data_IF_023087563022
#
_entry.id   IF_023087563022
#
_cell.length_a   1.000
_cell.length_b   1.000
_cell.length_c   1.000
_cell.angle_alpha   90.00
_cell.angle_beta   90.00
_cell.angle_gamma   90.00
#
_symmetry.space_group_name_H-M   'P 1'
#
loop_
_entity.id
_entity.type
_entity.pdbx_description
1 polymer ?
#
# COMPACT_ATOMS: atom_id res chain seq x y z
N UNK A 1 39.68 2.82 11.25
CA UNK A 1 40.11 3.10 12.49
C UNK A 1 41.87 4.19 12.11
N UNK A 2 41.78 5.11 12.81
CA UNK A 2 43.42 6.04 12.69
C UNK A 2 44.01 5.09 13.32
N UNK A 3 45.20 5.34 13.85
CA UNK A 3 46.51 4.65 14.49
C UNK A 3 46.66 5.51 15.93
N UNK A 4 45.73 6.25 16.65
CA UNK A 4 46.14 6.46 17.70
C UNK A 4 44.69 6.78 18.76
N UNK A 5 43.99 5.52 18.75
CA UNK A 5 43.09 5.47 19.72
C UNK A 5 42.07 6.06 20.55
N UNK A 6 42.26 7.68 19.88
CA UNK A 6 40.94 8.32 20.27
C UNK A 6 39.85 7.92 19.42
N UNK A 7 39.04 7.87 20.73
CA UNK A 7 37.53 7.63 20.16
C UNK A 7 37.20 8.99 19.06
N UNK A 8 37.01 9.01 17.71
CA UNK A 8 36.28 9.67 16.53
C UNK A 8 34.98 11.03 16.96
N UNK A 9 34.93 11.69 16.91
CA UNK A 9 33.45 12.30 17.20
C UNK A 9 32.51 11.80 16.46
N UNK A 10 31.39 12.05 17.00
CA UNK A 10 30.29 11.64 16.07
C UNK A 10 29.31 12.79 16.06
N UNK A 11 29.07 13.46 14.72
CA UNK A 11 28.86 14.41 13.96
C UNK A 11 27.38 13.76 13.46
N UNK A 12 26.48 14.85 14.07
CA UNK A 12 25.16 13.85 13.45
C UNK A 12 24.61 15.60 12.75
N UNK A 13 23.95 15.39 11.45
CA UNK A 13 23.19 16.74 11.21
C UNK A 13 21.46 16.54 10.60
N UNK A 14 20.70 16.88 11.32
CA UNK A 14 18.92 16.92 11.05
C UNK A 14 19.04 18.07 10.40
N UNK A 15 18.56 17.46 9.21
CA UNK A 15 17.33 18.12 8.24
C UNK A 15 15.94 17.57 8.41
N UNK A 16 15.17 18.47 8.89
CA UNK A 16 13.39 18.43 8.50
C UNK A 16 12.87 19.57 7.85
N UNK A 17 12.22 18.38 7.19
CA UNK A 17 11.61 19.19 5.83
C UNK A 17 9.64 18.91 6.13
N UNK A 18 8.70 19.56 6.18
CA UNK A 18 7.50 19.53 6.08
C UNK A 18 6.77 19.90 5.11
N UNK A 19 6.79 21.34 4.69
CA UNK A 19 6.15 21.96 3.26
C UNK A 19 7.38 22.38 2.19
N UNK A 20 8.46 21.89 1.97
CA UNK A 20 9.76 22.06 1.15
C UNK A 20 10.16 20.74 0.59
N UNK A 21 9.82 21.07 -0.91
CA UNK A 21 10.89 20.15 -1.66
C UNK A 21 12.40 19.72 -1.51
N UNK A 22 12.47 18.56 -1.46
CA UNK A 22 13.83 18.42 -1.22
C UNK A 22 14.64 18.41 -2.10
N UNK A 23 16.25 19.28 -1.69
CA UNK A 23 16.93 19.74 -2.60
C UNK A 23 18.63 19.10 -2.56
N UNK A 24 18.41 18.46 -3.60
CA UNK A 24 19.42 17.23 -3.55
C UNK A 24 20.83 18.24 -3.95
N UNK A 25 21.29 19.16 -4.50
CA UNK A 25 22.16 20.25 -4.17
C UNK A 25 22.64 20.51 -2.89
N UNK A 26 21.44 20.49 -2.40
CA UNK A 26 21.93 21.07 -1.08
C UNK A 26 22.23 20.22 -0.29
N UNK A 27 21.87 19.42 -0.04
CA UNK A 27 21.93 18.01 0.33
C UNK A 27 23.30 17.69 0.39
N UNK A 28 23.98 17.45 -1.22
CA UNK A 28 25.07 17.22 -1.46
C UNK A 28 26.20 18.05 -1.00
N UNK A 29 25.77 19.24 -1.03
CA UNK A 29 27.00 20.58 -0.61
C UNK A 29 27.12 20.24 1.13
N UNK A 30 25.57 19.99 1.94
CA UNK A 30 25.96 19.65 3.78
C UNK A 30 27.08 18.39 3.66
N UNK A 31 26.69 17.39 2.68
CA UNK A 31 27.74 16.07 3.10
C UNK A 31 28.93 15.93 2.73
N UNK A 32 28.92 16.85 1.80
CA UNK A 32 30.58 17.29 1.04
C UNK A 32 31.45 18.05 2.05
N UNK A 33 30.82 19.05 2.58
CA UNK A 33 31.45 19.95 3.63
C UNK A 33 31.57 18.98 5.06
N UNK A 34 30.67 18.59 5.53
CA UNK A 34 31.09 17.36 6.61
C UNK A 34 32.36 16.22 6.60
N UNK A 35 32.01 15.39 5.41
CA UNK A 35 33.25 14.53 5.12
C UNK A 35 34.54 15.40 4.67
N UNK A 36 34.77 16.81 4.26
CA UNK A 36 36.12 17.40 4.17
C UNK A 36 36.19 17.86 5.51
N UNK A 37 35.22 18.21 6.19
CA UNK A 37 35.76 18.95 7.72
C UNK A 37 36.32 18.17 8.31
N UNK A 38 35.39 16.89 8.30
CA UNK A 38 35.53 15.68 9.93
C UNK A 38 35.86 14.42 9.36
N UNK A 39 37.07 14.35 8.42
CA UNK A 39 37.13 12.88 7.44
C UNK A 39 36.94 11.81 8.22
N UNK A 40 37.69 11.79 9.86
CA UNK A 40 38.27 10.80 10.48
C UNK A 40 37.15 10.44 11.49
N UNK A 41 36.02 11.68 11.77
CA UNK A 41 34.68 11.34 12.51
C UNK A 41 33.56 10.30 12.10
N UNK A 42 32.92 9.99 12.48
CA UNK A 42 31.39 9.25 12.06
C UNK A 42 30.70 9.98 11.93
N UNK A 43 30.27 10.30 10.83
CA UNK A 43 29.56 11.33 10.35
C UNK A 43 28.17 10.73 9.76
N UNK A 44 26.93 11.19 10.73
CA UNK A 44 25.81 10.83 10.62
C UNK A 44 24.59 12.05 10.08
N UNK A 45 24.34 11.97 8.40
CA UNK A 45 23.29 12.60 8.16
C UNK A 45 22.01 12.26 7.93
N UNK A 46 20.69 12.59 8.62
CA UNK A 46 19.79 12.37 9.25
C UNK A 46 18.49 13.49 8.53
N UNK A 47 17.64 13.27 7.53
CA UNK A 47 16.95 13.59 6.75
C UNK A 47 15.74 13.57 7.50
N UNK A 48 14.45 14.18 7.90
CA UNK A 48 12.70 13.87 7.94
C UNK A 48 12.27 14.53 7.04
N UNK A 49 11.19 13.42 6.36
CA UNK A 49 10.11 14.14 5.64
C UNK A 49 9.22 13.39 5.41
N UNK A 50 7.79 13.85 5.61
CA UNK A 50 6.71 13.30 5.26
C UNK A 50 6.38 12.02 4.09
N UNK A 51 7.06 12.18 3.54
CA UNK A 51 6.98 11.32 2.36
C UNK A 51 8.77 10.52 1.69
N UNK A 52 8.99 9.83 1.69
CA UNK A 52 9.96 9.06 1.29
C UNK A 52 10.44 7.98 0.10
N UNK A 53 10.81 8.45 -0.97
CA UNK A 53 11.38 7.43 -1.96
C UNK A 53 11.47 6.29 -1.86
N UNK A 54 12.55 6.16 -2.98
CA UNK A 54 12.85 4.35 -2.41
C UNK A 54 13.72 4.37 -1.61
N UNK A 55 14.39 5.02 -2.27
CA UNK A 55 16.41 5.26 -1.52
C UNK A 55 16.63 6.52 -1.02
N UNK A 56 17.36 6.72 -0.13
CA UNK A 56 17.91 8.18 0.03
C UNK A 56 18.12 8.74 -1.37
N UNK A 57 18.41 8.25 -2.34
CA UNK A 57 19.28 9.35 -3.43
C UNK A 57 17.55 9.50 -4.27
N UNK A 58 16.64 8.56 -4.28
CA UNK A 58 15.60 9.02 -4.75
C UNK A 58 15.01 9.98 -3.66
N UNK A 59 14.65 10.13 -2.33
CA UNK A 59 14.46 10.87 -1.28
C UNK A 59 14.77 12.40 -1.77
N UNK A 60 16.73 12.67 -1.55
CA UNK A 60 17.21 14.01 -1.30
C UNK A 60 17.82 13.63 -2.68
N UNK A 61 18.49 13.30 -3.04
CA UNK A 61 19.28 13.44 -4.12
C UNK A 61 20.90 12.64 -4.01
N UNK A 62 20.80 12.23 -2.66
CA UNK A 62 22.20 11.90 -2.21
C UNK A 62 22.03 10.40 -1.40
N UNK A 63 23.03 9.37 -1.58
CA UNK A 63 22.85 8.48 -0.81
C UNK A 63 23.50 7.90 0.52
N UNK A 64 24.39 9.35 0.58
CA UNK A 64 25.01 9.21 2.40
C UNK A 64 23.98 9.73 3.17
N UNK A 65 22.52 10.30 3.22
CA UNK A 65 21.57 10.32 4.10
C UNK A 65 21.02 9.30 4.29
N UNK A 66 20.52 9.03 5.56
CA UNK A 66 19.55 8.42 6.63
C UNK A 66 18.17 9.06 6.61
N UNK A 67 17.30 8.51 5.72
CA UNK A 67 16.15 9.24 5.29
C UNK A 67 14.82 8.79 6.03
N UNK A 68 14.26 9.07 6.99
CA UNK A 68 13.01 9.02 7.87
C UNK A 68 11.98 9.38 7.35
N UNK A 69 10.58 8.55 7.52
CA UNK A 69 9.74 9.64 7.46
C UNK A 69 8.81 9.70 8.84
N UNK A 70 8.11 10.22 9.14
CA UNK A 70 7.93 10.73 10.34
C UNK A 70 6.98 9.78 11.38
N UNK A 71 6.27 8.74 11.25
CA UNK A 71 6.44 7.59 11.23
C UNK A 71 7.11 6.58 11.63
N UNK A 72 8.42 6.25 10.99
CA UNK A 72 9.45 5.52 11.29
C UNK A 72 10.18 6.73 12.26
N UNK A 73 10.84 7.44 12.44
CA UNK A 73 10.65 8.12 13.15
C UNK A 73 9.92 8.48 15.04
N UNK A 74 8.80 8.32 15.06
CA UNK A 74 8.04 7.76 15.67
C UNK A 74 7.98 6.50 16.16
N UNK A 75 8.10 5.73 15.69
CA UNK A 75 8.17 4.36 15.68
C UNK A 75 9.17 3.61 16.62
N UNK A 76 10.21 3.83 15.90
CA UNK A 76 11.91 3.45 16.01
C UNK A 76 12.80 4.22 16.97
N UNK A 77 12.00 5.51 16.96
CA UNK A 77 13.36 6.70 17.53
C UNK A 77 12.07 7.10 18.97
N UNK A 78 11.30 7.74 18.78
CA UNK A 78 10.46 8.03 20.07
C UNK A 78 9.76 7.46 20.85
N UNK A 79 9.12 6.59 20.53
CA UNK A 79 8.02 5.47 21.04
C UNK A 79 9.30 5.03 22.31
N UNK A 80 10.36 4.56 21.77
CA UNK A 80 11.36 3.60 22.74
C UNK A 80 12.04 4.72 23.52
N UNK A 81 12.25 5.79 23.24
CA UNK A 81 13.14 6.87 23.99
C UNK A 81 12.29 7.06 25.50
N UNK A 82 10.76 6.83 25.20
CA UNK A 82 9.62 7.37 26.21
C UNK A 82 10.33 6.29 26.95
N UNK A 83 10.30 5.08 26.90
CA UNK A 83 10.40 3.79 27.98
C UNK A 83 11.97 3.46 28.29
N UNK A 84 12.81 3.98 27.96
CA UNK A 84 14.63 4.49 28.23
C UNK A 84 14.56 4.48 29.60
N UNK A 85 15.69 3.78 31.06
CA UNK A 85 15.28 3.91 31.86
C UNK A 85 16.58 5.48 32.49
N UNK A 86 17.17 5.86 31.45
CA UNK A 86 18.09 6.94 31.46
C UNK A 86 17.15 8.30 31.29
N UNK A 87 15.90 8.39 30.35
CA UNK A 87 15.90 9.24 29.80
C UNK A 87 15.49 10.83 30.89
N UNK A 88 15.69 11.95 31.07
CA UNK A 88 15.79 12.86 31.67
C UNK A 88 14.32 13.38 31.66
N UNK A 89 14.08 13.39 33.09
CA UNK A 89 12.58 13.38 33.26
C UNK A 89 11.81 14.80 33.23
N UNK A 90 12.91 15.84 32.97
CA UNK A 90 12.68 17.34 32.51
C UNK A 90 12.47 17.34 30.80
N UNK A 91 12.83 16.23 30.02
CA UNK A 91 13.12 15.96 28.57
C UNK A 91 12.08 15.57 28.09
N UNK A 92 11.16 14.40 29.06
CA UNK A 92 10.50 13.53 28.90
C UNK A 92 8.87 14.07 28.53
N UNK A 93 8.30 15.24 28.64
CA UNK A 93 7.26 16.02 28.50
C UNK A 93 7.54 16.42 26.89
N UNK A 94 8.73 17.26 27.12
CA UNK A 94 8.62 17.60 25.23
C UNK A 94 8.55 16.70 24.16
N UNK A 95 9.18 14.92 24.38
CA UNK A 95 9.10 14.47 23.59
C UNK A 95 7.55 13.65 23.91
N UNK A 96 6.74 13.79 24.85
CA UNK A 96 5.30 13.29 24.73
C UNK A 96 4.54 14.65 24.26
N UNK A 97 4.85 15.66 24.21
CA UNK A 97 4.02 16.47 23.22
C UNK A 97 4.40 16.39 21.99
N UNK A 98 5.83 15.98 21.66
CA UNK A 98 6.23 15.86 20.27
C UNK A 98 5.14 14.72 19.30
N UNK A 99 5.30 13.59 20.23
CA UNK A 99 4.21 12.53 19.88
C UNK A 99 3.35 12.43 20.12
N UNK A 100 2.45 13.41 20.65
CA UNK A 100 0.95 14.02 20.57
C UNK A 100 0.92 14.56 19.11
N UNK A 101 1.97 15.91 18.77
CA UNK A 101 1.99 16.79 17.96
C UNK A 101 1.84 15.74 16.78
N UNK A 102 2.59 14.81 16.41
CA UNK A 102 3.01 14.16 14.95
C UNK A 102 1.47 13.12 14.97
N UNK A 103 0.10 13.29 15.94
CA UNK A 103 -1.08 12.81 15.68
C UNK A 103 -1.68 13.40 15.30
N UNK A 104 -1.74 14.83 15.53
CA UNK A 104 -2.62 15.59 14.68
C UNK A 104 -2.63 15.92 13.38
N UNK A 105 -3.75 16.54 12.38
CA UNK A 105 -3.64 16.64 11.37
C UNK A 105 -3.08 17.82 10.69
N UNK A 106 -2.12 17.95 10.14
CA UNK A 106 -1.14 19.19 9.40
C UNK A 106 -1.74 18.89 7.58
N UNK A 107 -2.78 20.09 7.02
CA UNK A 107 -3.24 20.12 5.85
C UNK A 107 -3.90 18.80 5.31
N UNK A 108 -4.66 17.94 6.60
CA UNK A 108 -5.55 16.78 6.19
C UNK A 108 -4.68 15.64 6.43
N UNK A 109 -3.70 15.28 6.40
CA UNK A 109 -2.50 14.53 6.42
C UNK A 109 -2.05 14.25 8.25
N UNK A 110 -2.14 12.81 8.81
CA UNK A 110 -1.55 12.78 10.22
C UNK A 110 -0.13 12.43 10.08
N UNK A 111 0.95 12.87 10.54
CA UNK A 111 2.31 12.49 10.23
C UNK A 111 2.83 11.30 10.89
N UNK A 112 2.23 10.77 11.99
CA UNK A 112 2.20 9.67 12.28
C UNK A 112 0.64 8.90 13.05
N UNK A 113 0.20 7.45 12.42
CA UNK A 113 -0.85 6.64 12.77
C UNK A 113 -0.58 5.82 13.59
N UNK A 114 -0.81 5.27 14.73
CA UNK A 114 -0.32 4.30 15.74
C UNK A 114 -1.02 2.74 15.12
N UNK A 115 -0.34 1.96 15.58
CA UNK A 115 -0.11 0.91 15.21
C UNK A 115 -2.25 0.27 15.24
N UNK A 116 -2.46 0.69 16.38
CA UNK A 116 -3.98 0.27 16.87
C UNK A 116 -4.91 1.25 15.98
N UNK A 117 -4.87 2.10 15.67
CA UNK A 117 -5.44 2.59 14.05
C UNK A 117 -5.47 2.12 12.57
N UNK A 118 -4.09 1.55 12.68
CA UNK A 118 -3.54 1.35 11.00
C UNK A 118 -4.68 -0.14 11.27
N UNK A 119 -4.38 -1.30 12.77
CA UNK A 119 -5.49 -2.37 12.67
C UNK A 119 -6.61 -1.94 12.06
N UNK A 120 -7.55 -0.81 13.00
CA UNK A 120 -8.92 -0.94 13.01
C UNK A 120 -9.26 -0.45 11.33
N UNK A 121 -8.22 0.62 11.29
CA UNK A 121 -8.39 0.98 9.34
C UNK A 121 -8.25 0.09 8.42
N UNK A 122 -7.33 -1.20 8.30
CA UNK A 122 -7.40 -2.68 7.80
C UNK A 122 -8.79 -3.05 8.48
N UNK A 123 -9.07 -3.23 9.61
CA UNK A 123 -10.19 -3.89 9.91
C UNK A 123 -11.65 -3.64 9.15
N UNK A 124 -11.74 -2.11 9.83
CA UNK A 124 -12.73 -1.74 8.31
C UNK A 124 -12.70 -1.14 7.05
N UNK A 125 -11.22 -1.27 6.51
CA UNK A 125 -11.23 -1.34 5.13
C UNK A 125 -11.36 -2.96 4.29
N UNK A 126 -10.98 -4.20 5.41
CA UNK A 126 -11.73 -5.69 5.10
C UNK A 126 -12.96 -5.59 4.91
N UNK A 127 -13.57 -5.09 5.94
CA UNK A 127 -14.53 -4.87 6.33
C UNK A 127 -15.82 -4.82 5.11
N UNK A 128 -15.67 -3.50 4.62
CA UNK A 128 -16.28 -2.51 3.63
C UNK A 128 -15.44 -2.02 2.70
N UNK A 129 -14.90 -2.62 1.93
CA UNK A 129 -13.85 -2.34 0.91
C UNK A 129 -14.59 -1.95 0.11
N UNK A 130 -15.91 -2.39 -0.08
CA UNK A 130 -16.30 -2.09 -1.67
C UNK A 130 -17.16 -0.79 -1.10
N UNK A 131 -17.14 -0.20 -0.24
CA UNK A 131 -17.67 1.24 0.21
C UNK A 131 -16.67 2.49 0.36
N UNK A 132 -15.43 1.73 0.65
CA UNK A 132 -14.23 2.95 0.40
C UNK A 132 -13.66 3.19 -0.35
N UNK A 133 -13.77 1.98 -1.56
CA UNK A 133 -13.49 1.91 -3.17
C UNK A 133 -14.52 2.97 -3.53
N UNK A 134 -15.55 2.87 -3.54
CA UNK A 134 -16.89 3.39 -4.06
C UNK A 134 -16.84 5.14 -3.72
N UNK A 135 -15.91 5.51 -2.12
CA UNK A 135 -15.90 6.97 -1.89
C UNK A 135 -15.21 7.50 -2.63
N UNK A 136 -14.17 6.32 -2.46
CA UNK A 136 -12.64 7.18 -3.48
C UNK A 136 -13.17 6.99 -5.06
N UNK A 137 -13.51 6.52 -5.52
CA UNK A 137 -13.79 6.50 -7.16
C UNK A 137 -14.76 7.60 -7.10
N UNK A 138 -15.72 8.48 -6.16
CA UNK A 138 -17.03 9.63 -6.25
C UNK A 138 -16.17 10.54 -5.52
N UNK A 139 -14.77 10.15 -5.25
CA UNK A 139 -14.03 11.47 -4.49
C UNK A 139 -13.13 11.89 -5.86
N UNK A 140 -12.58 10.89 -6.89
CA UNK A 140 -11.46 11.00 -7.76
C UNK A 140 -12.34 11.61 -9.25
N UNK A 141 -13.48 11.17 -9.29
CA UNK A 141 -14.48 11.80 -10.30
C UNK A 141 -15.35 13.11 -9.94
N UNK A 142 -14.88 13.53 -9.09
CA UNK A 142 -15.42 14.84 -8.97
C UNK A 142 -14.31 15.71 -8.68
N UNK A 143 -13.00 15.53 -8.65
CA UNK A 143 -12.11 16.16 -8.77
C UNK A 143 -11.69 16.84 -7.72
N UNK A 144 -12.15 15.86 -6.13
CA UNK A 144 -11.91 16.56 -5.03
C UNK A 144 -10.02 15.61 -4.49
N UNK A 145 -9.85 14.94 -5.23
CA UNK A 145 -8.97 13.97 -4.79
C UNK A 145 -7.68 14.54 -6.20
N UNK A 146 -6.96 15.73 -6.10
CA UNK A 146 -5.83 15.80 -7.07
C UNK A 146 -4.82 15.48 -6.19
N UNK A 147 -4.20 13.85 -6.66
CA UNK A 147 -2.90 12.93 -6.60
C UNK A 147 -2.48 13.16 -7.65
N UNK A 148 -1.45 14.12 -8.24
CA UNK A 148 -0.60 14.08 -9.19
C UNK A 148 -0.09 11.93 -9.08
N UNK A 149 -0.17 10.93 -9.52
CA UNK A 149 0.11 10.16 -9.24
C UNK A 149 2.06 9.63 -9.39
N UNK A 150 2.65 10.92 -9.97
CA UNK A 150 3.55 10.91 -10.17
C UNK A 150 4.91 10.82 -8.76
N UNK A 151 4.51 10.49 -7.12
CA UNK A 151 5.19 10.28 -6.49
C UNK A 151 5.28 9.30 -5.39
N UNK A 152 4.77 8.24 -5.87
CA UNK A 152 4.37 7.67 -4.89
C UNK A 152 5.42 6.16 -5.58
N UNK A 153 6.51 5.59 -4.61
CA UNK A 153 7.25 4.90 -4.72
C UNK A 153 6.59 3.44 -4.61
N UNK A 154 6.81 2.70 -5.97
CA UNK A 154 5.44 1.34 -5.66
C UNK A 154 5.93 0.42 -4.46
N UNK A 155 5.19 0.73 -3.24
CA UNK A 155 5.18 -0.01 -2.05
C UNK A 155 3.73 0.12 -1.67
N UNK A 156 3.66 -1.18 -2.57
CA UNK A 156 2.20 -2.01 -2.13
C UNK A 156 0.70 -1.11 -2.42
N UNK A 157 1.37 -0.10 -3.96
CA UNK A 157 -0.56 -0.05 -4.81
C UNK A 157 -0.55 -1.16 -5.52
N UNK A 158 -1.28 -1.52 -5.89
CA UNK A 158 -2.24 -2.59 -7.09
C UNK A 158 -0.77 -3.07 -7.64
N UNK A 159 -0.42 -4.09 -7.47
CA UNK A 159 0.47 -4.38 -8.57
C UNK A 159 0.66 -4.47 -9.43
N UNK A 160 1.19 -3.31 -10.32
CA UNK A 160 0.56 -2.98 -12.18
C UNK A 160 1.78 -4.37 -12.66
N UNK A 161 1.24 -5.48 -12.73
CA UNK A 161 1.63 -6.56 -13.19
C UNK A 161 0.16 -7.68 -14.30
N UNK A 162 1.09 -7.74 -15.35
CA UNK A 162 0.24 -9.19 -16.32
C UNK A 162 -0.14 -10.05 -15.55
N UNK A 163 -1.84 -10.14 -15.71
CA UNK A 163 -2.01 -11.68 -14.53
C UNK A 163 -2.18 -12.31 -15.62
N UNK A 164 -1.38 -13.13 -15.48
CA UNK A 164 -1.64 -14.57 -16.12
C UNK A 164 -2.13 -16.39 -15.44
N UNK A 165 -3.07 -16.73 -16.07
CA UNK A 165 -3.57 -18.16 -15.33
C UNK A 165 -3.55 -19.37 -16.50
N UNK A 166 -4.03 -20.16 -15.96
CA UNK A 166 -4.29 -21.25 -17.29
C UNK A 166 -5.25 -22.17 -16.89
N UNK A 167 -6.06 -22.33 -17.71
CA UNK A 167 -7.52 -22.45 -17.31
C UNK A 167 -7.66 -24.32 -18.36
N UNK A 168 -7.23 -25.30 -17.40
CA UNK A 168 -7.51 -26.72 -18.31
C UNK A 168 -6.53 -26.73 -19.46
N UNK A 169 -5.25 -25.90 -19.81
CA UNK A 169 -4.73 -25.78 -20.59
C UNK A 169 -4.71 -24.22 -21.54
N UNK A 170 -5.52 -23.89 -21.97
CA UNK A 170 -5.77 -22.48 -21.89
C UNK A 170 -5.32 -21.22 -21.50
N UNK A 171 -4.64 -20.65 -21.69
CA UNK A 171 -3.61 -19.57 -21.08
C UNK A 171 -4.58 -18.33 -21.43
N UNK A 172 -4.39 -17.75 -20.19
CA UNK A 172 -5.58 -16.34 -19.86
C UNK A 172 -4.88 -15.11 -19.53
N UNK A 173 -4.56 -14.16 -20.54
CA UNK A 173 -3.57 -13.09 -20.13
C UNK A 173 -4.22 -11.46 -19.86
N UNK A 174 -4.16 -10.76 -19.03
CA UNK A 174 -4.90 -9.61 -19.03
C UNK A 174 -4.28 -8.67 -18.25
N UNK A 175 -3.91 -7.14 -17.92
CA UNK A 175 -3.47 -6.32 -17.23
C UNK A 175 -4.30 -5.98 -16.23
N UNK A 176 -5.32 -6.15 -15.96
CA UNK A 176 -6.99 -6.16 -14.96
C UNK A 176 -7.60 -7.38 -14.34
N UNK A 177 -8.03 -7.38 -13.19
CA UNK A 177 -8.83 -8.26 -12.62
C UNK A 177 -9.96 -8.52 -13.49
N UNK A 178 -10.61 -7.07 -13.92
CA UNK A 178 -11.70 -6.97 -14.60
C UNK A 178 -11.63 -7.75 -15.85
N UNK A 179 -10.52 -7.37 -16.42
CA UNK A 179 -10.45 -8.12 -18.15
C UNK A 179 -10.63 -9.24 -17.67
N UNK A 180 -9.15 -9.90 -16.53
CA UNK A 180 -9.54 -11.38 -16.61
C UNK A 180 -10.46 -12.04 -15.81
N UNK A 181 -11.26 -11.50 -15.26
CA UNK A 181 -12.85 -11.84 -15.30
C UNK A 181 -13.72 -12.05 -16.21
N UNK A 182 -13.69 -11.18 -17.11
CA UNK A 182 -14.28 -11.19 -18.28
C UNK A 182 -13.87 -12.77 -19.40
N UNK A 183 -12.35 -12.51 -19.07
CA UNK A 183 -12.11 -13.56 -19.91
C UNK A 183 -12.76 -14.74 -19.80
N UNK A 184 -12.19 -15.03 -18.48
CA UNK A 184 -12.72 -16.15 -17.50
C UNK A 184 -13.70 -16.79 -17.68
N UNK A 185 -14.84 -15.57 -17.70
CA UNK A 185 -16.43 -15.77 -17.48
C UNK A 185 -16.70 -16.44 -19.38
N UNK A 186 -16.35 -15.80 -20.33
CA UNK A 186 -16.13 -15.74 -21.32
C UNK A 186 -16.08 -17.69 -21.78
N UNK A 187 -14.69 -18.10 -21.17
CA UNK A 187 -14.24 -19.31 -21.23
C UNK A 187 -15.32 -20.04 -20.62
N UNK A 188 -15.83 -20.13 -19.66
CA UNK A 188 -16.76 -21.03 -18.91
C UNK A 188 -18.04 -21.12 -18.98
N UNK A 189 -18.48 -20.13 -19.73
CA UNK A 189 -19.65 -19.84 -20.28
C UNK A 189 -19.97 -20.79 -21.88
N UNK A 190 -18.56 -20.38 -22.16
CA UNK A 190 -18.83 -20.78 -23.99
C UNK A 190 -18.19 -22.04 -23.93
N UNK A 191 -17.57 -22.92 -23.16
CA UNK A 191 -17.74 -24.62 -22.58
C UNK A 191 -18.49 -24.70 -22.00
N UNK A 192 -19.31 -24.37 -21.15
CA UNK A 192 -20.67 -24.90 -21.07
C UNK A 192 -20.42 -25.39 -19.51
N UNK A 193 -19.20 -25.38 -18.73
CA UNK A 193 -19.07 -25.21 -17.14
C UNK A 193 -19.60 -24.87 -16.78
N UNK A 194 -20.47 -23.51 -16.75
CA UNK A 194 -20.86 -22.94 -15.51
C UNK A 194 -22.22 -23.31 -15.50
N UNK A 195 -22.81 -24.29 -15.76
CA UNK A 195 -23.82 -25.48 -15.55
C UNK A 195 -23.80 -26.67 -14.63
N UNK A 196 -22.16 -26.47 -14.11
CA UNK A 196 -21.75 -27.51 -13.59
C UNK A 196 -21.97 -26.69 -11.80
N UNK A 197 -22.47 -25.39 -11.73
CA UNK A 197 -22.87 -25.19 -10.18
C UNK A 197 -24.48 -24.70 -10.10
N UNK A 198 -25.02 -24.42 -9.11
CA UNK A 198 -25.75 -23.95 -8.36
C UNK A 198 -25.69 -22.52 -8.75
N UNK A 199 -26.22 -21.76 -9.47
CA UNK A 199 -26.35 -20.20 -9.02
C UNK A 199 -27.61 -19.54 -8.44
N UNK A 200 -27.44 -18.60 -8.14
CA UNK A 200 -25.75 -17.93 -7.53
C UNK A 200 -25.04 -18.50 -7.31
N UNK A 201 -23.99 -18.43 -7.03
CA UNK A 201 -22.85 -18.63 -6.11
C UNK A 201 -21.70 -18.29 -5.68
N UNK A 202 -21.32 -18.03 -4.56
CA UNK A 202 -20.41 -17.07 -4.20
C UNK A 202 -19.53 -18.36 -2.77
N UNK A 203 -18.61 -17.87 -2.31
CA UNK A 203 -17.28 -18.64 -1.20
C UNK A 203 -18.32 -18.46 -0.24
N UNK A 204 -18.78 -17.20 0.18
CA UNK A 204 -19.88 -17.05 1.50
C UNK A 204 -21.16 -16.94 1.16
N UNK A 205 -21.92 -16.88 2.24
CA UNK A 205 -23.29 -16.85 2.56
C UNK A 205 -23.76 -15.45 2.23
N UNK A 206 -22.72 -14.39 2.35
CA UNK A 206 -22.91 -13.16 2.59
C UNK A 206 -23.15 -12.28 1.01
N UNK A 207 -22.00 -13.13 0.11
CA UNK A 207 -21.59 -12.31 -1.67
C UNK A 207 -21.70 -13.63 -2.32
N UNK A 208 -22.46 -12.95 -3.07
CA UNK A 208 -22.15 -13.99 -4.83
C UNK A 208 -21.09 -13.44 -5.62
N UNK A 209 -20.56 -14.39 -6.08
CA UNK A 209 -19.35 -13.97 -7.17
C UNK A 209 -20.02 -13.74 -8.48
N UNK A 210 -20.69 -15.23 -8.96
CA UNK A 210 -21.22 -15.37 -10.05
C UNK A 210 -22.63 -15.14 -9.80
N UNK A 211 -24.01 -14.95 -10.84
CA UNK A 211 -25.38 -15.18 -11.15
C UNK A 211 -25.80 -15.21 -12.47
N UNK A 212 -27.13 -15.56 -12.49
CA UNK A 212 -27.72 -15.18 -14.00
C UNK A 212 -28.65 -14.54 -13.76
N UNK A 213 -28.96 -14.00 -12.28
CA UNK A 213 -29.78 -12.50 -12.38
C UNK A 213 -29.60 -11.34 -12.62
N UNK A 214 -30.87 -10.84 -13.05
CA UNK A 214 -30.79 -9.25 -13.94
C UNK A 214 -31.88 -8.78 -12.98
N UNK A 215 -31.36 -7.79 -12.20
CA UNK A 215 -29.77 -7.17 -11.77
C UNK A 215 -28.93 -8.24 -11.27
N UNK A 216 -27.96 -8.18 -11.39
CA UNK A 216 -26.91 -9.00 -10.31
C UNK A 216 -26.82 -8.39 -8.56
N UNK A 217 -28.02 -9.74 -8.00
CA UNK A 217 -28.05 -9.21 -6.64
C UNK A 217 -27.07 -9.95 -5.55
N UNK A 218 -25.95 -9.68 -4.74
CA UNK A 218 -26.35 -10.27 -3.47
C UNK A 218 -27.39 -10.67 -2.67
N UNK A 219 -27.52 -11.92 -1.66
CA UNK A 219 -28.18 -12.24 -0.84
C UNK A 219 -28.89 -11.13 0.05
N UNK A 220 -28.08 -9.98 0.31
CA UNK A 220 -28.38 -8.82 1.04
C UNK A 220 -29.20 -7.73 -0.02
N UNK A 221 -29.52 -7.95 -0.80
CA UNK A 221 -30.31 -7.25 -1.89
C UNK A 221 -29.24 -6.31 -2.56
N UNK A 222 -28.12 -5.99 -2.29
CA UNK A 222 -27.28 -5.33 -3.03
C UNK A 222 -26.89 -5.99 -4.63
N UNK A 223 -26.75 -4.78 -5.61
CA UNK A 223 -26.07 -4.98 -6.69
C UNK A 223 -24.70 -5.83 -6.67
N UNK A 224 -24.48 -6.08 -7.06
CA UNK A 224 -22.44 -6.89 -7.30
C UNK A 224 -22.08 -5.12 -8.00
N UNK A 225 -20.73 -5.06 -7.34
CA UNK A 225 -20.02 -3.77 -7.68
C UNK A 225 -18.87 -4.44 -8.92
N UNK A 226 -18.97 -3.20 -10.08
CA UNK A 226 -18.50 -3.43 -11.28
C UNK A 226 -18.92 -5.15 -12.15
N UNK A 227 -19.73 -5.70 -12.42
CA UNK A 227 -19.56 -6.65 -12.63
C UNK A 227 -19.33 -7.10 -14.47
N UNK A 228 -18.67 -7.95 -14.35
CA UNK A 228 -18.94 -8.55 -15.86
C UNK A 228 -19.54 -9.15 -16.45
N UNK A 229 -20.37 -8.97 -17.64
CA UNK A 229 -21.44 -9.66 -17.92
C UNK A 229 -20.77 -10.68 -19.65
N UNK A 230 -21.71 -11.55 -19.35
CA UNK A 230 -21.77 -12.35 -20.84
C UNK A 230 -22.96 -13.18 -21.17
N UNK A 231 -23.73 -13.62 -22.13
CA UNK A 231 -24.47 -14.29 -22.43
C UNK A 231 -25.74 -14.61 -21.47
N UNK A 232 -26.08 -13.54 -20.50
CA UNK A 232 -27.13 -13.55 -19.64
C UNK A 232 -26.25 -13.72 -17.79
N UNK A 233 -25.16 -14.46 -17.80
CA UNK A 233 -23.99 -14.53 -16.75
C UNK A 233 -23.40 -12.79 -16.06
N UNK A 234 -23.65 -12.85 -14.64
CA UNK A 234 -23.05 -12.07 -14.53
C UNK A 234 -21.82 -12.23 -13.34
N UNK A 235 -20.42 -12.01 -13.38
CA UNK A 235 -19.39 -11.87 -12.49
C UNK A 235 -19.25 -10.81 -11.63
N UNK A 236 -19.04 -11.10 -10.52
CA UNK A 236 -18.39 -9.60 -9.85
C UNK A 236 -16.95 -9.42 -10.17
N UNK A 237 -16.49 -8.54 -10.16
CA UNK A 237 -14.46 -8.41 -10.82
C UNK A 237 -14.15 -7.23 -10.25
N UNK A 238 -14.71 -6.71 -8.68
CA UNK A 238 -14.17 -5.81 -7.78
C UNK A 238 -13.37 -6.14 -6.80
N UNK A 239 -12.02 -6.81 -6.96
CA UNK A 239 -11.49 -7.56 -6.02
C UNK A 239 -9.86 -6.95 -5.99
N UNK A 240 -9.12 -7.12 -4.99
CA UNK A 240 -7.75 -7.11 -4.77
C UNK A 240 -7.02 -7.87 -5.61
N UNK A 241 -6.08 -8.11 -6.55
CA UNK A 241 -5.52 -8.91 -6.98
C UNK A 241 -5.28 -10.25 -6.45
N UNK A 242 -4.67 -10.63 -4.80
CA UNK A 242 -4.35 -11.35 -4.50
C UNK A 242 -5.93 -12.12 -3.71
N UNK A 243 -6.92 -11.22 -3.52
CA UNK A 243 -7.85 -11.74 -3.64
C UNK A 243 -8.76 -12.19 -4.59
N UNK A 244 -8.65 -11.68 -5.65
CA UNK A 244 -9.41 -12.26 -6.91
C UNK A 244 -8.61 -13.32 -7.61
N UNK A 245 -7.43 -13.70 -7.30
CA UNK A 245 -6.80 -15.46 -7.79
C UNK A 245 -7.48 -16.11 -6.69
N UNK A 246 -7.71 -15.63 -5.82
CA UNK A 246 -8.24 -16.99 -4.51
C UNK A 246 -9.59 -17.33 -4.79
N UNK A 247 -10.39 -16.04 -5.62
CA UNK A 247 -11.66 -16.32 -6.22
C UNK A 247 -11.98 -16.89 -7.04
N UNK A 248 -11.19 -17.21 -7.67
CA UNK A 248 -10.76 -17.51 -8.99
C UNK A 248 -10.28 -18.92 -8.19
N UNK A 249 -9.84 -19.04 -7.72
CA UNK A 249 -9.28 -20.98 -7.27
C UNK A 249 -10.82 -21.56 -6.75
N UNK A 250 -11.23 -20.52 -5.60
CA UNK A 250 -12.13 -21.17 -5.31
C UNK A 250 -13.47 -21.33 -6.48
N UNK A 251 -13.48 -20.89 -7.51
CA UNK A 251 -15.02 -21.05 -8.15
C UNK A 251 -13.99 -21.83 -9.47
N UNK A 252 -13.23 -22.01 -9.77
CA UNK A 252 -12.32 -23.14 -10.36
C UNK A 252 -12.68 -24.95 -9.78
N UNK A 253 -12.51 -24.52 -8.91
CA UNK A 253 -12.10 -25.78 -7.71
C UNK A 253 -13.85 -26.32 -7.60
N UNK A 254 -14.87 -25.22 -7.31
CA UNK A 254 -16.02 -25.38 -7.48
C UNK A 254 -16.59 -26.09 -8.80
N UNK A 255 -16.32 -25.76 -9.92
CA UNK A 255 -16.40 -26.16 -11.33
C UNK A 255 -15.84 -27.25 -11.99
N UNK A 256 -14.70 -27.62 -11.15
CA UNK A 256 -14.02 -28.86 -11.08
C UNK A 256 -12.86 -28.43 -12.71
N UNK A 257 -12.56 -26.95 -12.69
CA UNK A 257 -11.06 -26.86 -13.74
C UNK A 257 -10.24 -26.83 -13.27
N UNK A 258 -9.29 -27.19 -13.84
CA UNK A 258 -8.05 -26.71 -13.58
C UNK A 258 -7.25 -25.77 -13.05
N UNK A 259 -6.66 -24.91 -12.36
CA UNK A 259 -6.79 -23.67 -12.16
C UNK A 259 -5.32 -23.28 -11.85
N UNK A 260 -3.96 -22.76 -12.70
CA UNK A 260 -3.06 -22.46 -12.64
C UNK A 260 -2.50 -21.35 -12.48
N UNK A 261 -1.69 -20.65 -11.52
CA UNK A 261 -1.48 -18.94 -11.55
C UNK A 261 0.18 -19.01 -12.01
N UNK A 262 0.18 -18.34 -13.07
CA UNK A 262 1.61 -18.09 -13.99
C UNK A 262 2.17 -16.80 -13.31
N UNK A 263 1.64 -15.74 -13.49
CA UNK A 263 1.61 -14.49 -13.07
C UNK A 263 1.17 -13.87 -12.76
N UNK A 264 1.25 -12.95 -11.49
CA UNK A 264 0.56 -12.70 -10.31
C UNK A 264 0.97 -11.04 -10.01
#
# INVERSE_FOLDING_TARGET
MGENGQAGHINVVFELKIDSKPNGEQATKYANWLWAAHPDDVNLLIYVSPTLGRDSRSTIGDERWYCLDYQLLNDKLLLPLLDHPSLNEKVKPFIIQYVKNLKTRHRGVKMAITNEEKRLALALYDRYSDVFDSIYDALMSTGAIDYSTADIAPGKGRSTGRLTVRLDGTVITDDTVRLLFGQVLRYIVDQGDITRIPLPWGPSRTRYVLTNQTPPLHPNGREFFYPVTYKGYAMESHYARDRALKVLGDLCDRLEIGLEIIDA
#
